data_IF_389702491527
#
_entry.id   IF_389702491527
#
_cell.length_a   1.000
_cell.length_b   1.000
_cell.length_c   1.000
_cell.angle_alpha   90.00
_cell.angle_beta   90.00
_cell.angle_gamma   90.00
#
_symmetry.space_group_name_H-M   'P 1'
#
loop_
_entity.id
_entity.type
_entity.pdbx_description
1 polymer ?
#
# COMPACT_ATOMS: atom_id res chain seq x y z
N UNK A 1 -6.07 -22.43 1.06
CA UNK A 1 -6.55 -23.94 1.32
C UNK A 1 -5.61 -24.61 2.19
N UNK A 2 -6.22 -24.38 3.25
CA UNK A 2 -5.25 -25.43 4.82
C UNK A 2 -6.28 -26.83 4.88
N UNK A 3 -5.82 -27.92 4.25
CA UNK A 3 -6.48 -28.93 4.60
C UNK A 3 -6.60 -29.22 6.23
N UNK A 4 -7.77 -29.18 6.76
CA UNK A 4 -7.74 -29.94 8.00
C UNK A 4 -7.72 -31.75 8.19
N UNK A 5 -6.82 -32.12 8.68
CA UNK A 5 -7.07 -33.52 9.03
C UNK A 5 -8.28 -34.10 9.93
N UNK A 6 -8.58 -33.21 10.64
CA UNK A 6 -9.70 -34.06 11.45
C UNK A 6 -11.35 -33.70 10.78
N UNK A 7 -11.31 -32.92 9.59
CA UNK A 7 -12.92 -32.77 9.23
C UNK A 7 -12.73 -31.86 7.52
N UNK A 8 -12.67 -32.98 6.54
CA UNK A 8 -12.48 -33.47 5.64
C UNK A 8 -13.29 -32.43 4.57
N UNK A 9 -14.55 -32.02 4.89
CA UNK A 9 -15.70 -31.30 4.41
C UNK A 9 -15.41 -29.55 4.70
N UNK A 10 -14.54 -29.62 5.55
CA UNK A 10 -14.47 -28.18 5.71
C UNK A 10 -13.41 -27.37 5.12
N UNK A 11 -13.39 -26.73 3.63
CA UNK A 11 -12.08 -26.21 3.51
C UNK A 11 -12.36 -24.63 3.86
N UNK A 12 -11.80 -23.94 5.00
CA UNK A 12 -11.59 -22.90 5.95
C UNK A 12 -10.48 -22.04 4.66
N UNK A 13 -11.00 -20.79 4.23
CA UNK A 13 -10.44 -19.71 3.56
C UNK A 13 -9.48 -19.53 4.66
N UNK A 14 -8.39 -19.24 4.39
CA UNK A 14 -7.84 -18.04 5.41
C UNK A 14 -7.70 -16.61 4.79
N UNK A 15 -8.37 -15.94 5.72
CA UNK A 15 -8.70 -14.60 5.66
C UNK A 15 -7.24 -13.79 6.14
N UNK A 16 -6.75 -14.67 6.93
CA UNK A 16 -5.37 -13.93 7.55
C UNK A 16 -4.66 -13.38 6.60
N UNK A 17 -4.30 -13.43 5.26
CA UNK A 17 -3.57 -13.08 4.02
C UNK A 17 -4.25 -12.52 2.94
N UNK A 18 -3.89 -11.58 2.59
CA UNK A 18 -4.92 -11.05 1.15
C UNK A 18 -4.27 -11.75 0.25
N UNK A 19 -4.73 -12.21 -0.89
CA UNK A 19 -4.62 -13.26 -1.87
C UNK A 19 -3.70 -11.54 -3.15
N UNK A 20 -2.67 -12.35 -4.07
CA UNK A 20 -2.16 -11.88 -5.16
C UNK A 20 -3.15 -10.89 -5.75
N UNK A 21 -4.52 -11.25 -5.85
CA UNK A 21 -4.98 -10.31 -6.49
C UNK A 21 -5.78 -8.77 -5.83
N UNK A 22 -6.11 -9.13 -4.35
CA UNK A 22 -6.09 -7.99 -3.52
C UNK A 22 -4.95 -7.54 -3.55
N UNK A 23 -3.63 -7.55 -3.16
CA UNK A 23 -2.38 -6.95 -3.04
C UNK A 23 -2.03 -6.08 -4.58
N UNK A 24 -2.38 -6.77 -5.66
CA UNK A 24 -2.29 -6.41 -7.03
C UNK A 24 -3.55 -4.62 -7.31
N UNK A 25 -4.58 -5.45 -6.40
CA UNK A 25 -5.61 -3.83 -6.47
C UNK A 25 -5.32 -2.37 -5.42
N UNK A 26 -4.71 -3.19 -3.91
CA UNK A 26 -3.83 -2.53 -3.58
C UNK A 26 -3.12 -1.28 -3.72
N UNK A 27 -2.22 -2.10 -4.43
CA UNK A 27 -0.95 -1.14 -5.28
C UNK A 27 -1.70 -0.19 -6.35
N UNK A 28 -2.25 -0.60 -7.23
CA UNK A 28 -3.34 -0.17 -8.22
C UNK A 28 -4.05 1.36 -7.61
N UNK A 29 -4.72 1.02 -6.38
CA UNK A 29 -5.39 2.42 -5.76
C UNK A 29 -4.10 3.08 -5.16
N UNK A 30 -3.44 2.41 -4.15
CA UNK A 30 -2.41 3.20 -4.01
C UNK A 30 -1.70 4.10 -4.87
N UNK A 31 -1.34 3.73 -6.31
CA UNK A 31 -0.61 4.04 -7.13
C UNK A 31 -1.78 5.39 -7.80
N UNK A 32 -2.78 5.09 -8.14
CA UNK A 32 -3.93 6.43 -8.43
C UNK A 32 -4.14 7.59 -7.44
N UNK A 33 -3.53 7.31 -6.22
CA UNK A 33 -3.95 7.81 -4.79
C UNK A 33 -2.56 8.60 -5.04
N UNK A 34 -1.00 8.37 -5.60
CA UNK A 34 -0.20 9.02 -5.86
C UNK A 34 0.22 9.68 -7.01
N UNK A 35 -0.80 9.41 -7.81
CA UNK A 35 -0.94 10.55 -9.03
C UNK A 35 -1.78 11.52 -8.38
N UNK A 36 -3.05 10.97 -7.87
CA UNK A 36 -4.09 12.31 -7.01
C UNK A 36 -3.18 13.43 -6.33
N UNK A 37 -1.95 13.15 -5.89
CA UNK A 37 -1.33 13.51 -5.06
C UNK A 37 -0.12 14.30 -5.64
N UNK A 38 -0.09 14.26 -7.12
CA UNK A 38 1.21 14.86 -7.84
C UNK A 38 2.46 14.53 -7.37
N UNK A 39 2.61 13.55 -7.22
CA UNK A 39 4.08 12.77 -6.87
C UNK A 39 4.91 13.35 -8.09
N UNK A 40 4.69 13.16 -8.91
CA UNK A 40 5.64 13.04 -10.11
C UNK A 40 4.34 13.87 -11.47
N UNK A 41 5.65 14.38 -12.37
CA UNK A 41 4.42 15.28 -13.25
C UNK A 41 3.97 14.69 -14.28
N UNK A 42 2.93 15.42 -14.73
CA UNK A 42 1.60 14.51 -15.47
C UNK A 42 2.04 14.30 -17.00
N UNK A 43 2.50 12.84 -16.69
CA UNK A 43 2.85 12.18 -18.29
C UNK A 43 2.05 10.54 -18.42
N UNK A 44 2.58 10.09 -19.31
CA UNK A 44 1.92 8.64 -19.56
C UNK A 44 3.04 7.67 -18.65
N UNK A 45 4.76 8.25 -18.60
CA UNK A 45 5.90 7.80 -17.38
C UNK A 45 4.99 8.04 -16.15
N UNK A 46 4.39 9.05 -15.72
CA UNK A 46 3.86 9.31 -14.25
C UNK A 46 3.17 7.99 -13.47
N UNK A 47 1.90 7.16 -14.48
CA UNK A 47 1.46 5.81 -14.08
C UNK A 47 2.11 5.01 -14.19
N UNK A 48 3.50 4.53 -14.91
CA UNK A 48 4.35 3.44 -14.36
C UNK A 48 5.13 4.06 -13.26
N UNK A 49 5.85 5.14 -13.10
CA UNK A 49 6.10 5.74 -12.15
C UNK A 49 5.85 5.61 -10.69
N UNK A 50 4.58 5.89 -10.32
CA UNK A 50 3.59 5.81 -9.05
C UNK A 50 3.35 4.20 -9.17
N UNK A 51 3.14 3.36 -10.17
CA UNK A 51 3.02 2.03 -10.12
C UNK A 51 4.32 1.20 -9.24
N UNK A 52 5.07 2.09 -9.92
CA UNK A 52 6.48 1.14 -9.21
C UNK A 52 6.85 2.33 -7.88
N UNK A 53 6.54 2.72 -7.40
CA UNK A 53 6.43 3.57 -6.06
C UNK A 53 5.59 2.81 -5.22
N UNK A 54 4.28 2.51 -5.51
CA UNK A 54 3.37 1.71 -5.04
C UNK A 54 4.01 0.70 -4.42
N UNK A 55 5.05 -0.25 -5.57
CA UNK A 55 4.97 -1.31 -5.38
C UNK A 55 6.40 -1.53 -4.14
N UNK A 56 7.50 -0.46 -4.24
CA UNK A 56 8.60 -0.33 -3.34
C UNK A 56 7.82 -0.24 -2.19
N UNK A 57 6.93 0.63 -1.95
CA UNK A 57 5.99 1.02 -0.60
C UNK A 57 5.50 -0.43 -0.06
N UNK A 58 5.19 -0.94 -0.79
CA UNK A 58 4.83 -2.40 -0.65
C UNK A 58 5.87 -2.99 0.28
N UNK A 59 6.64 -3.75 -0.48
CA UNK A 59 8.21 -3.95 -0.46
C UNK A 59 8.66 -3.97 0.63
N UNK A 60 8.98 -2.51 1.32
CA UNK A 60 9.20 -1.97 2.64
C UNK A 60 8.52 -1.81 3.76
N UNK A 61 7.20 -1.53 3.88
CA UNK A 61 6.37 -1.21 4.98
C UNK A 61 5.05 -1.85 4.55
N UNK A 62 5.00 -3.15 3.71
CA UNK A 62 3.89 -3.66 3.52
C UNK A 62 2.33 -3.42 3.62
N UNK A 63 1.48 -3.52 3.71
CA UNK A 63 0.10 -3.42 3.64
C UNK A 63 -0.33 -1.99 4.19
N UNK A 64 0.72 -1.61 5.73
CA UNK A 64 0.78 -0.56 6.60
C UNK A 64 0.80 0.52 5.69
N UNK A 65 1.89 0.85 5.01
CA UNK A 65 2.66 1.70 3.77
C UNK A 65 1.91 1.92 2.49
N UNK A 66 0.57 0.61 2.12
CA UNK A 66 -0.13 1.27 1.81
C UNK A 66 -1.43 2.11 1.69
N UNK A 67 -1.61 1.87 3.24
CA UNK A 67 -2.88 2.36 3.82
C UNK A 67 -2.31 3.53 4.27
N UNK A 68 -1.19 3.64 4.94
CA UNK A 68 -0.74 5.38 4.78
C UNK A 68 -1.25 6.33 3.57
N UNK A 69 -0.75 5.92 2.30
CA UNK A 69 -1.01 6.49 1.50
C UNK A 69 -2.26 6.77 0.86
N UNK A 70 -3.08 5.80 0.75
CA UNK A 70 -4.70 5.29 0.48
C UNK A 70 -5.48 6.85 1.25
N UNK A 71 -5.00 6.18 2.58
CA UNK A 71 -6.09 7.00 3.87
C UNK A 71 -5.45 8.09 3.56
N UNK A 72 -4.65 9.20 2.97
CA UNK A 72 -3.37 10.38 3.03
C UNK A 72 -4.73 11.47 3.97
N UNK A 73 -5.79 11.53 3.59
CA UNK A 73 -6.85 12.46 3.59
C UNK A 73 -7.72 12.63 4.73
N UNK A 74 -7.34 11.16 5.32
CA UNK A 74 -8.48 10.93 6.28
C UNK A 74 -8.15 10.83 7.70
N UNK A 75 -8.23 12.14 8.27
CA UNK A 75 -8.83 12.34 10.31
C UNK A 75 -9.52 10.49 10.30
N UNK A 76 -9.66 9.90 9.77
CA UNK A 76 -10.06 8.89 10.90
C UNK A 76 -9.20 8.03 10.58
N UNK A 77 -7.95 7.56 10.12
CA UNK A 77 -6.58 7.45 9.53
C UNK A 77 -5.89 7.50 10.85
N UNK A 78 -5.68 9.01 11.29
CA UNK A 78 -5.08 9.64 12.13
C UNK A 78 -5.97 9.22 13.59
N UNK A 79 -6.60 9.00 13.97
CA UNK A 79 -7.65 8.76 15.03
C UNK A 79 -7.66 7.04 15.97
N UNK A 80 -7.36 6.39 14.87
CA UNK A 80 -6.72 5.29 15.24
C UNK A 80 -5.58 5.32 15.79
N UNK A 81 -5.49 5.03 17.30
CA UNK A 81 -4.78 4.94 18.21
C UNK A 81 -4.00 3.78 18.14
N UNK A 82 -3.86 3.01 16.96
CA UNK A 82 -2.98 1.70 16.57
C UNK A 82 -2.32 2.27 15.58
N UNK A 83 -2.23 3.25 14.30
CA UNK A 83 -1.49 3.88 13.56
C UNK A 83 0.21 4.50 13.66
N UNK A 84 0.97 3.40 14.36
CA UNK A 84 2.18 4.25 14.63
C UNK A 84 2.77 5.33 14.28
N UNK A 85 2.22 5.53 12.16
CA UNK A 85 3.04 6.77 11.72
C UNK A 85 1.67 7.64 11.01
N UNK A 86 1.71 8.89 11.32
CA UNK A 86 0.98 9.78 10.62
C UNK A 86 1.24 9.90 9.07
N UNK A 87 0.66 10.40 7.91
CA UNK A 87 0.74 11.02 6.50
C UNK A 87 2.08 11.30 6.38
N UNK A 88 1.87 12.43 7.00
CA UNK A 88 2.99 13.64 7.32
C UNK A 88 4.29 12.82 7.56
N UNK A 89 4.58 12.28 9.02
CA UNK A 89 5.46 11.70 9.23
C UNK A 89 6.21 10.69 7.92
N UNK A 90 5.16 9.76 7.68
CA UNK A 90 5.55 8.67 6.74
C UNK A 90 6.04 9.64 5.42
N UNK A 91 5.66 10.46 4.91
CA UNK A 91 6.12 11.33 3.29
C UNK A 91 7.46 12.04 3.80
N UNK A 92 7.31 12.48 4.79
CA UNK A 92 8.78 12.93 5.52
C UNK A 92 10.24 12.18 5.65
N UNK A 93 9.63 11.20 6.04
CA UNK A 93 11.02 9.66 5.77
C UNK A 93 12.11 10.00 4.72
N UNK A 94 13.46 10.15 5.38
CA UNK A 94 13.94 9.87 4.11
C UNK A 94 14.60 8.53 3.45
N UNK A 95 13.62 7.67 3.91
CA UNK A 95 13.34 6.73 3.11
C UNK A 95 12.73 6.84 2.04
N UNK A 96 11.29 7.40 2.15
CA UNK A 96 10.47 7.91 1.73
C UNK A 96 11.05 8.25 0.22
N UNK A 97 11.54 9.13 0.39
CA UNK A 97 12.38 10.61 -0.27
C UNK A 97 13.13 9.53 -1.13
N UNK A 98 13.81 8.50 -0.92
CA UNK A 98 14.90 8.10 -1.67
C UNK A 98 14.07 6.86 -2.57
N UNK A 99 13.26 6.31 -2.18
CA UNK A 99 12.02 5.98 -3.00
C UNK A 99 11.73 6.24 -4.15
N UNK A 100 11.24 8.09 -4.16
CA UNK A 100 10.66 9.13 -5.31
C UNK A 100 11.94 9.19 -6.13
N UNK A 101 12.73 9.29 -5.83
CA UNK A 101 14.19 9.43 -6.17
C UNK A 101 14.45 8.36 -7.33
N UNK A 102 14.51 7.08 -6.62
CA UNK A 102 15.12 6.00 -7.69
C UNK A 102 13.54 5.82 -8.46
N UNK A 103 12.50 6.07 -8.61
CA UNK A 103 11.44 6.12 -9.24
C UNK A 103 11.40 6.92 -10.16
N UNK A 104 11.98 8.40 -10.25
CA UNK A 104 12.20 9.41 -11.44
C UNK A 104 13.19 8.88 -12.28
#
# INVERSE_FOLDING_TARGET
VKYVEDNPDINEVNFLKPTVNTLINYIKITSDTLIKLKYFENSILQKNRCFNLAKLIYFKFGTNGLATIIFWNESVAENFKHNSITFRKFISNKEFKEMIEKCK
#
